data_IF_342418885554
#
_entry.id   IF_342418885554
#
_cell.length_a   1.000
_cell.length_b   1.000
_cell.length_c   1.000
_cell.angle_alpha   90.00
_cell.angle_beta   90.00
_cell.angle_gamma   90.00
#
_symmetry.space_group_name_H-M   'P 1'
#
loop_
_entity.id
_entity.type
_entity.pdbx_description
1 polymer ?
#
# COMPACT_ATOMS: atom_id res chain seq x y z
N UNK A 1 -22.93 10.58 -19.47
CA UNK A 1 -23.84 9.79 -20.31
C UNK A 1 -25.03 10.12 -20.67
N UNK A 2 -25.52 10.90 -19.71
CA UNK A 2 -27.21 11.58 -19.81
C UNK A 2 -26.86 12.71 -20.98
N UNK A 3 -26.38 13.78 -21.08
CA UNK A 3 -26.11 14.51 -21.79
C UNK A 3 -25.80 14.40 -23.26
N UNK A 4 -24.75 12.97 -23.12
CA UNK A 4 -24.30 12.69 -24.60
C UNK A 4 -25.62 12.11 -25.69
N UNK A 5 -26.51 10.95 -24.39
CA UNK A 5 -27.85 10.72 -24.63
C UNK A 5 -28.97 11.84 -25.73
N UNK A 6 -29.05 13.13 -24.45
CA UNK A 6 -29.92 14.28 -24.66
C UNK A 6 -29.34 14.91 -26.40
N UNK A 7 -28.03 15.08 -26.55
CA UNK A 7 -27.43 15.38 -27.43
C UNK A 7 -27.75 14.57 -28.91
N UNK A 8 -27.65 13.16 -28.70
CA UNK A 8 -28.12 11.98 -29.55
C UNK A 8 -29.83 12.46 -30.05
N UNK A 9 -30.48 12.62 -29.09
CA UNK A 9 -32.26 12.92 -29.66
C UNK A 9 -32.42 13.71 -29.80
N UNK A 10 -31.57 15.24 -29.65
CA UNK A 10 -31.77 16.33 -29.55
C UNK A 10 -31.31 16.64 -31.57
N UNK A 11 -30.25 15.88 -31.84
CA UNK A 11 -29.62 15.91 -33.36
C UNK A 11 -30.81 14.90 -34.34
N UNK A 12 -31.13 13.75 -33.53
CA UNK A 12 -32.19 12.85 -33.92
C UNK A 12 -33.00 13.06 -34.58
N UNK A 13 -33.87 13.80 -33.55
CA UNK A 13 -35.37 15.01 -33.74
C UNK A 13 -34.89 15.75 -34.99
N UNK A 14 -33.57 16.89 -34.76
CA UNK A 14 -33.52 17.88 -35.39
C UNK A 14 -33.29 17.98 -36.57
N UNK A 15 -32.67 16.23 -36.83
CA UNK A 15 -32.50 15.42 -38.53
C UNK A 15 -33.77 15.25 -38.69
N UNK A 16 -34.72 14.63 -38.20
CA UNK A 16 -36.07 14.36 -38.35
C UNK A 16 -36.72 15.52 -38.89
N UNK A 17 -36.80 16.88 -38.40
CA UNK A 17 -37.59 17.76 -38.47
C UNK A 17 -37.10 18.88 -39.26
N UNK A 18 -35.61 18.97 -39.83
CA UNK A 18 -35.08 20.01 -40.52
C UNK A 18 -33.87 19.71 -41.54
N UNK A 19 -33.75 18.11 -41.62
CA UNK A 19 -32.66 17.76 -43.29
C UNK A 19 -33.64 16.45 -43.25
N UNK A 20 -33.34 16.19 -44.69
CA UNK A 20 -33.65 15.01 -44.86
C UNK A 20 -32.48 14.27 -45.44
N UNK A 21 -32.15 14.03 -44.41
CA UNK A 21 -30.87 12.97 -44.28
C UNK A 21 -31.22 11.39 -44.74
N UNK A 22 -30.67 10.44 -45.16
CA UNK A 22 -30.76 9.61 -45.52
C UNK A 22 -30.48 8.99 -43.95
N UNK A 23 -31.45 7.54 -43.33
CA UNK A 23 -31.47 7.40 -42.42
C UNK A 23 -30.64 6.14 -42.07
N UNK A 24 -29.57 6.05 -42.95
CA UNK A 24 -28.40 5.22 -42.94
C UNK A 24 -27.10 6.44 -42.60
N UNK A 25 -27.29 7.42 -43.04
CA UNK A 25 -26.21 8.50 -42.56
C UNK A 25 -27.04 8.62 -41.46
N UNK A 26 -27.45 9.11 -40.74
CA UNK A 26 -27.75 9.45 -39.71
C UNK A 26 -27.77 8.78 -38.44
N UNK A 27 -27.94 7.30 -38.64
CA UNK A 27 -27.54 6.00 -37.65
C UNK A 27 -25.68 6.29 -37.65
N UNK A 28 -25.00 6.02 -38.97
CA UNK A 28 -23.45 6.46 -38.89
C UNK A 28 -23.32 7.29 -37.86
N UNK A 29 -23.82 8.84 -37.93
CA UNK A 29 -23.25 10.01 -37.41
C UNK A 29 -23.39 9.71 -35.75
N UNK A 30 -25.09 8.95 -35.67
CA UNK A 30 -25.12 8.92 -34.00
C UNK A 30 -24.05 8.07 -33.41
N UNK A 31 -23.98 7.18 -34.30
CA UNK A 31 -22.94 5.82 -33.72
C UNK A 31 -21.54 6.37 -33.41
N UNK A 32 -21.15 7.22 -34.23
CA UNK A 32 -19.62 7.74 -34.43
C UNK A 32 -19.80 8.96 -32.90
N UNK A 33 -20.82 9.64 -32.99
CA UNK A 33 -20.51 10.55 -31.57
C UNK A 33 -20.64 9.41 -30.39
N UNK A 34 -21.80 8.53 -30.34
CA UNK A 34 -21.64 7.75 -28.95
C UNK A 34 -19.92 7.19 -28.95
N UNK A 35 -19.42 6.38 -29.77
CA UNK A 35 -18.14 6.08 -29.59
C UNK A 35 -17.06 7.25 -29.21
N UNK A 36 -16.99 8.18 -29.84
CA UNK A 36 -16.09 9.43 -29.60
C UNK A 36 -16.67 9.90 -28.44
N UNK A 37 -17.31 9.47 -27.33
CA UNK A 37 -17.66 10.15 -26.21
C UNK A 37 -17.36 9.03 -24.91
N UNK A 38 -16.66 7.65 -25.69
CA UNK A 38 -16.43 6.67 -24.72
C UNK A 38 -14.88 6.73 -24.62
N UNK A 39 -14.16 6.87 -23.39
CA UNK A 39 -13.16 7.18 -23.12
C UNK A 39 -12.40 6.16 -23.24
N UNK A 40 -12.03 5.28 -24.34
CA UNK A 40 -11.54 3.94 -24.40
C UNK A 40 -10.03 4.08 -23.98
N UNK A 41 -9.63 4.87 -23.64
CA UNK A 41 -8.21 4.98 -23.73
C UNK A 41 -7.74 5.11 -22.06
N UNK A 42 -8.95 5.40 -21.06
CA UNK A 42 -8.71 5.61 -19.58
C UNK A 42 -8.15 4.40 -19.18
N UNK A 43 -9.32 3.22 -19.48
CA UNK A 43 -8.76 1.70 -18.55
C UNK A 43 -7.26 1.68 -18.28
N UNK A 44 -6.69 1.91 -19.90
CA UNK A 44 -5.30 1.45 -20.10
C UNK A 44 -4.31 2.40 -19.54
N UNK A 45 -4.36 3.80 -19.49
CA UNK A 45 -4.07 4.75 -18.70
C UNK A 45 -3.50 4.63 -17.24
N UNK A 46 -4.79 3.99 -16.75
CA UNK A 46 -4.61 4.12 -15.33
C UNK A 46 -3.98 2.81 -15.05
N UNK A 47 -4.06 1.77 -15.68
CA UNK A 47 -3.32 0.42 -15.91
C UNK A 47 -1.59 0.67 -15.64
N UNK A 48 -1.59 1.70 -16.32
CA UNK A 48 0.03 2.27 -16.49
C UNK A 48 0.64 3.18 -15.22
N UNK A 49 -0.43 3.84 -15.18
CA UNK A 49 -0.42 4.90 -14.02
C UNK A 49 0.40 3.76 -12.76
N UNK A 50 -0.62 3.16 -12.61
CA UNK A 50 -0.60 2.20 -11.26
C UNK A 50 0.56 0.88 -11.52
N UNK A 51 0.63 0.80 -12.76
CA UNK A 51 2.10 -0.30 -12.31
C UNK A 51 3.45 0.43 -12.16
N UNK A 52 3.59 1.48 -12.68
CA UNK A 52 4.73 2.31 -12.31
C UNK A 52 4.89 2.78 -11.28
N UNK A 53 4.13 2.69 -10.41
CA UNK A 53 3.49 2.80 -8.81
C UNK A 53 3.88 1.06 -7.90
N UNK A 54 3.38 0.15 -8.70
CA UNK A 54 3.90 -1.56 -8.28
C UNK A 54 5.40 -1.81 -8.35
N UNK A 55 6.08 -0.84 -9.60
CA UNK A 55 7.19 -1.38 -9.44
C UNK A 55 8.38 -0.18 -9.11
N UNK A 56 7.83 1.15 -8.41
CA UNK A 56 8.36 1.56 -7.16
C UNK A 56 8.34 1.22 -6.03
N UNK A 57 7.42 0.53 -5.67
CA UNK A 57 7.26 -0.36 -4.16
C UNK A 57 8.16 -1.11 -4.35
N UNK A 58 7.68 -2.03 -5.07
CA UNK A 58 8.83 -3.26 -5.44
C UNK A 58 10.37 -3.18 -5.60
N UNK A 59 10.97 -1.79 -5.84
CA UNK A 59 11.91 -1.44 -5.15
C UNK A 59 12.47 -1.59 -4.23
N UNK A 60 11.55 -0.45 -3.42
CA UNK A 60 11.26 -0.66 -2.05
C UNK A 60 10.91 -1.92 -1.32
N UNK A 61 11.10 -3.14 -1.49
CA UNK A 61 11.01 -4.29 -1.17
C UNK A 61 9.41 -4.39 -0.13
N UNK A 62 8.60 -3.49 -1.12
CA UNK A 62 7.44 -4.25 -1.24
C UNK A 62 6.41 -4.29 -2.28
N UNK A 63 5.97 -5.92 -2.22
CA UNK A 63 5.18 -6.52 -3.61
C UNK A 63 3.91 -6.29 -3.02
N UNK A 64 3.73 -5.75 -4.04
CA UNK A 64 2.27 -5.79 -4.53
C UNK A 64 1.63 -6.37 -5.33
N UNK A 65 0.32 -7.21 -4.63
CA UNK A 65 -0.23 -8.18 -5.72
C UNK A 65 -1.34 -7.59 -6.61
N UNK A 66 -1.54 -6.56 -6.17
CA UNK A 66 -2.81 -6.01 -7.18
C UNK A 66 -3.00 -4.79 -7.36
N UNK A 67 -3.36 -4.38 -8.59
CA UNK A 67 -2.72 -2.82 -9.15
C UNK A 67 -3.42 -1.58 -8.26
N UNK A 68 -4.83 -1.99 -8.43
CA UNK A 68 -5.50 -1.00 -7.30
C UNK A 68 -5.12 -0.82 -5.49
N UNK A 69 -4.78 -2.14 -5.18
CA UNK A 69 -3.77 -1.60 -4.04
C UNK A 69 -3.00 -0.28 -3.85
N UNK A 70 -2.20 -0.05 -5.02
CA UNK A 70 -1.06 1.09 -4.49
C UNK A 70 -2.20 2.27 -4.31
N UNK A 71 -2.99 2.84 -5.05
CA UNK A 71 -4.38 3.78 -4.22
C UNK A 71 -4.42 3.63 -3.28
N UNK A 72 -5.24 2.51 -2.71
CA UNK A 72 -5.65 1.93 -1.15
C UNK A 72 -4.71 2.45 -0.40
N UNK A 73 -3.44 2.46 -0.36
CA UNK A 73 -1.83 2.52 0.56
C UNK A 73 -2.11 4.22 0.55
N UNK A 74 -2.13 4.93 -0.97
CA UNK A 74 -1.61 6.12 -0.61
C UNK A 74 -2.99 7.02 -0.06
N UNK A 75 -3.98 6.57 -0.11
CA UNK A 75 -5.35 7.10 0.56
C UNK A 75 -5.46 6.67 2.30
N UNK A 76 -4.89 5.65 2.47
CA UNK A 76 -5.16 5.13 3.97
C UNK A 76 -5.18 6.42 5.20
N UNK A 77 -5.97 5.97 6.04
CA UNK A 77 -6.31 6.87 7.08
C UNK A 77 -5.35 6.17 8.51
N UNK A 78 -6.10 5.18 7.95
CA UNK A 78 -5.71 4.68 9.42
C UNK A 78 -5.17 2.91 9.25
N UNK A 79 -4.01 2.88 10.11
CA UNK A 79 -2.95 1.65 9.97
C UNK A 79 -3.65 0.61 11.14
N UNK A 80 -4.53 -0.82 11.07
CA UNK A 80 -4.05 -1.83 11.68
C UNK A 80 -3.18 -2.54 11.66
N UNK A 81 -1.77 -2.76 12.51
CA UNK A 81 -1.28 -3.23 12.33
C UNK A 81 -1.45 -4.82 13.19
N UNK A 82 -0.60 -6.39 13.20
CA UNK A 82 -0.80 -6.96 13.97
C UNK A 82 0.77 -6.74 14.88
N UNK A 83 0.90 -7.39 16.00
CA UNK A 83 1.84 -7.70 17.10
C UNK A 83 2.89 -8.48 16.92
N UNK A 84 2.71 -9.67 16.88
CA UNK A 84 3.48 -10.58 17.15
C UNK A 84 3.88 -10.77 15.62
N UNK A 85 5.04 -10.58 14.94
CA UNK A 85 5.82 -11.29 13.63
C UNK A 85 5.57 -10.17 12.80
N UNK A 86 4.78 -9.12 13.65
CA UNK A 86 4.96 -7.43 12.62
C UNK A 86 5.68 -5.96 13.31
N UNK A 87 5.18 -6.14 14.32
CA UNK A 87 5.76 -4.98 15.51
C UNK A 87 7.05 -6.11 16.12
N UNK A 88 6.29 -7.02 16.31
CA UNK A 88 8.02 -7.71 17.38
C UNK A 88 8.50 -8.56 16.17
N UNK A 89 9.63 -9.19 16.20
CA UNK A 89 10.19 -10.02 15.31
C UNK A 89 9.62 -12.12 15.90
N UNK A 90 8.93 -12.17 16.58
CA UNK A 90 7.93 -13.18 17.11
C UNK A 90 8.91 -14.16 17.53
N UNK A 91 9.97 -13.27 18.62
CA UNK A 91 11.01 -14.11 19.29
C UNK A 91 10.98 -13.14 20.48
N UNK A 92 11.35 -14.62 21.26
CA UNK A 92 11.06 -14.04 23.29
C UNK A 92 12.51 -14.21 23.51
N UNK A 93 12.69 -12.66 23.95
CA UNK A 93 13.92 -12.64 23.94
C UNK A 93 13.99 -11.75 25.43
N UNK A 94 15.37 -12.15 26.25
CA UNK A 94 15.67 -11.27 27.73
C UNK A 94 16.10 -10.03 27.22
N UNK A 95 15.23 -9.45 27.91
CA UNK A 95 15.63 -7.48 27.98
C UNK A 95 16.08 -7.12 29.68
N UNK A 96 15.91 -7.28 30.82
CA UNK A 96 15.96 -7.30 31.78
C UNK A 96 16.30 -8.56 32.50
N UNK A 97 17.14 -8.23 33.46
CA UNK A 97 17.55 -9.45 34.72
C UNK A 97 17.42 -8.67 35.89
N UNK A 98 16.30 -9.20 37.07
CA UNK A 98 16.54 -8.86 38.18
C UNK A 98 17.31 -9.22 39.04
N UNK A 99 17.91 -9.18 39.95
CA UNK A 99 18.87 -9.79 41.24
C UNK A 99 18.25 -8.89 42.24
N UNK A 100 18.24 -9.61 43.31
CA UNK A 100 18.25 -9.34 45.04
C UNK A 100 19.08 -7.57 45.17
N UNK A 101 19.89 -7.58 44.26
CA UNK A 101 21.00 -6.26 44.37
C UNK A 101 20.90 -5.18 43.68
N UNK A 102 20.49 -5.60 42.17
CA UNK A 102 20.22 -4.85 41.01
C UNK A 102 19.61 -5.18 40.13
N UNK A 103 18.93 -4.63 38.98
CA UNK A 103 18.27 -4.35 37.82
C UNK A 103 19.53 -4.26 36.77
N UNK A 104 19.42 -4.94 35.96
CA UNK A 104 20.66 -5.06 34.67
C UNK A 104 19.54 -5.50 33.31
N UNK A 105 19.86 -4.33 32.51
CA UNK A 105 18.98 -4.29 31.01
C UNK A 105 20.52 -5.48 30.07
N UNK A 106 19.43 -6.12 29.73
CA UNK A 106 20.04 -6.99 28.39
C UNK A 106 19.96 -6.55 27.01
N UNK A 107 20.81 -6.15 25.95
CA UNK A 107 21.05 -6.08 24.73
C UNK A 107 20.77 -7.13 23.94
N UNK A 108 20.40 -6.95 22.64
CA UNK A 108 19.97 -8.36 21.95
C UNK A 108 18.61 -8.24 21.70
N UNK A 109 18.21 -8.59 20.17
CA UNK A 109 17.13 -8.84 19.56
C UNK A 109 17.34 -10.16 18.55
N UNK A 110 17.26 -11.28 19.54
CA UNK A 110 16.59 -12.53 18.48
C UNK A 110 17.60 -13.73 19.82
N UNK A 111 17.43 -14.94 19.39
CA UNK A 111 18.03 -15.88 20.10
C UNK A 111 19.03 -16.06 19.90
N UNK A 112 20.13 -15.40 19.14
CA UNK A 112 21.62 -15.59 19.23
C UNK A 112 21.71 -14.85 20.78
N UNK A 113 22.79 -15.62 21.30
CA UNK A 113 23.01 -15.09 22.77
C UNK A 113 24.69 -14.28 22.81
N UNK A 114 24.59 -13.31 21.81
CA UNK A 114 25.24 -12.25 21.68
C UNK A 114 24.50 -10.81 22.27
N UNK A 115 25.17 -10.19 23.25
CA UNK A 115 24.27 -8.94 23.64
C UNK A 115 25.21 -8.62 24.99
N UNK A 116 25.15 -7.22 25.30
CA UNK A 116 26.30 -6.67 26.22
C UNK A 116 25.07 -6.84 27.67
N UNK A 117 25.21 -7.07 28.89
CA UNK A 117 24.51 -6.43 30.07
C UNK A 117 24.89 -5.23 30.55
N UNK A 118 23.78 -4.39 30.93
CA UNK A 118 24.29 -3.05 31.55
C UNK A 118 23.42 -3.20 33.13
N UNK A 119 23.76 -2.56 33.88
CA UNK A 119 23.63 -1.99 35.13
C UNK A 119 22.49 -0.95 35.15
N UNK A 120 21.10 -0.93 35.22
CA UNK A 120 20.21 0.06 35.39
C UNK A 120 20.86 1.58 35.41
N UNK A 121 20.81 2.56 35.03
CA UNK A 121 21.40 3.58 35.33
C UNK A 121 23.10 3.86 34.28
N UNK A 122 23.47 2.98 34.16
CA UNK A 122 24.76 2.97 33.93
C UNK A 122 25.15 2.74 32.30
N UNK A 123 25.60 2.84 31.18
CA UNK A 123 25.66 3.03 29.75
C UNK A 123 27.29 2.18 29.25
N UNK A 124 27.43 2.07 30.65
CA UNK A 124 28.94 1.07 30.46
C UNK A 124 28.45 -0.70 30.80
N UNK A 125 29.13 -1.18 29.98
CA UNK A 125 28.73 -2.79 29.94
C UNK A 125 29.07 -3.25 31.48
N UNK A 126 28.50 -4.50 31.77
CA UNK A 126 29.41 -4.80 33.19
C UNK A 126 30.00 -6.22 32.80
N UNK A 127 31.20 -6.40 32.98
CA UNK A 127 31.95 -7.42 32.78
C UNK A 127 31.83 -8.09 33.94
N UNK A 128 30.81 -9.48 33.26
CA UNK A 128 30.55 -10.84 33.77
C UNK A 128 32.27 -11.51 34.65
N UNK A 129 32.30 -11.47 35.58
CA UNK A 129 33.08 -12.00 36.32
C UNK A 129 32.44 -13.45 36.76
N UNK A 130 33.85 -14.30 36.88
CA UNK A 130 33.30 -15.82 37.05
C UNK A 130 32.79 -16.18 38.10
N UNK A 131 31.76 -17.22 38.72
CA UNK A 131 31.25 -17.58 39.80
C UNK A 131 29.97 -16.43 40.08
N UNK A 132 29.57 -15.63 39.61
CA UNK A 132 28.30 -14.53 39.47
C UNK A 132 26.96 -15.69 38.93
N UNK A 133 25.88 -15.23 39.32
CA UNK A 133 24.85 -15.59 38.83
C UNK A 133 24.42 -15.03 37.32
N UNK A 134 25.11 -14.43 36.34
CA UNK A 134 25.09 -13.88 35.18
C UNK A 134 25.94 -14.70 34.57
N UNK A 135 27.08 -15.76 35.07
CA UNK A 135 27.59 -16.54 34.16
C UNK A 135 26.73 -17.67 33.81
N UNK A 136 27.15 -17.69 32.16
CA UNK A 136 26.26 -18.44 31.77
C UNK A 136 27.04 -19.52 30.59
#
# INVERSE_FOLDING_TARGET
FAIILAMMVALFIFSLALRDIPMGELLLSLISLAVAAVPEGLPAIISIILSLGVQTMARKRAIIRKLPTVETLGAMTVVCSDKTGTLTMNEMTVKAIITADCCYRVEGDSYEPQGRIFLEGSDEPVQVQPGTVLET
#
